data_IF_367897468753
#
_entry.id   IF_367897468753
#
_cell.length_a   1.000
_cell.length_b   1.000
_cell.length_c   1.000
_cell.angle_alpha   90.00
_cell.angle_beta   90.00
_cell.angle_gamma   90.00
#
_symmetry.space_group_name_H-M   'P 1'
#
loop_
_entity.id
_entity.type
_entity.pdbx_description
1 polymer ?
#
# COMPACT_ATOMS: atom_id res chain seq x y z
N UNK A 1 43.95 12.74 10.27
CA UNK A 1 43.08 11.43 9.59
C UNK A 1 43.52 10.31 9.07
N UNK A 2 43.16 9.30 9.73
CA UNK A 2 43.84 8.26 9.60
C UNK A 2 43.23 7.39 8.54
N UNK A 3 43.84 7.32 7.62
CA UNK A 3 43.84 6.22 6.27
C UNK A 3 43.71 5.03 6.88
N UNK A 4 44.19 4.59 7.12
CA UNK A 4 44.27 2.87 8.05
C UNK A 4 43.14 2.71 8.80
N UNK A 5 42.42 3.61 9.23
CA UNK A 5 40.84 2.69 9.81
C UNK A 5 39.94 2.30 9.19
N UNK A 6 39.22 0.84 9.31
CA UNK A 6 38.59 0.12 8.63
C UNK A 6 37.44 0.43 8.69
N UNK A 7 37.02 1.29 9.74
CA UNK A 7 35.52 2.08 10.25
C UNK A 7 35.82 3.51 9.73
N UNK A 8 35.93 4.00 9.38
CA UNK A 8 36.23 5.21 8.81
C UNK A 8 34.89 4.87 7.44
N UNK A 9 33.89 5.42 8.19
CA UNK A 9 32.78 5.55 7.36
C UNK A 9 32.61 6.51 6.20
N UNK A 10 33.26 7.04 5.08
CA UNK A 10 33.46 7.67 4.37
C UNK A 10 32.21 8.99 4.52
N UNK A 11 31.95 10.13 4.92
CA UNK A 11 31.02 11.47 4.82
C UNK A 11 30.40 11.03 3.87
N UNK A 12 28.84 10.28 4.67
CA UNK A 12 27.74 9.93 3.58
C UNK A 12 27.81 10.64 2.49
N UNK A 13 28.01 10.08 1.93
CA UNK A 13 27.73 10.71 0.36
C UNK A 13 26.30 10.86 0.12
N UNK A 14 25.73 11.98 0.78
CA UNK A 14 24.24 12.37 -0.38
C UNK A 14 24.54 12.10 -1.91
N UNK A 15 23.68 11.14 -2.41
CA UNK A 15 24.30 10.94 -3.97
C UNK A 15 23.70 12.30 -4.87
N UNK A 16 24.35 13.23 -4.67
CA UNK A 16 24.47 14.26 -5.45
C UNK A 16 24.17 14.28 -7.19
N UNK A 17 22.94 13.99 -7.81
CA UNK A 17 22.60 13.84 -9.18
C UNK A 17 21.65 12.51 -9.30
N UNK A 18 20.93 12.45 -8.42
CA UNK A 18 19.81 11.43 -8.93
C UNK A 18 18.81 12.38 -9.43
N UNK A 19 18.60 12.02 -10.83
CA UNK A 19 17.27 13.23 -11.24
C UNK A 19 15.86 12.96 -10.24
N UNK A 20 15.48 14.10 -9.93
CA UNK A 20 14.22 14.28 -9.04
C UNK A 20 13.23 13.19 -9.29
N UNK A 21 12.87 12.53 -10.38
CA UNK A 21 12.43 11.47 -11.01
C UNK A 21 12.52 10.09 -9.81
N UNK A 22 13.46 10.04 -9.26
CA UNK A 22 14.08 8.71 -8.74
C UNK A 22 14.26 8.88 -7.08
N UNK A 23 13.94 10.20 -6.72
CA UNK A 23 13.36 10.39 -5.74
C UNK A 23 11.60 10.17 -5.48
N UNK A 24 11.38 9.13 -5.78
CA UNK A 24 9.92 8.80 -5.69
C UNK A 24 10.16 8.45 -4.37
N UNK A 25 9.63 9.09 -3.22
CA UNK A 25 9.69 9.28 -1.87
C UNK A 25 9.77 10.05 -1.16
N UNK A 26 10.08 11.18 -1.86
CA UNK A 26 10.09 12.86 -1.13
C UNK A 26 8.52 13.72 -1.62
N UNK A 27 7.78 13.68 -0.28
CA UNK A 27 6.68 14.26 -0.32
C UNK A 27 5.74 14.54 -0.92
N UNK A 28 5.42 13.66 -2.38
CA UNK A 28 3.73 13.93 -2.96
C UNK A 28 2.94 12.64 -2.45
N UNK A 29 1.60 12.80 -2.13
CA UNK A 29 0.78 12.31 -2.34
C UNK A 29 0.70 11.47 -3.69
N UNK A 30 0.12 9.79 -3.36
CA UNK A 30 -0.52 9.15 -4.59
C UNK A 30 -1.16 9.47 -5.41
N UNK A 31 -1.11 9.35 -6.95
CA UNK A 31 -2.04 9.85 -7.39
C UNK A 31 -2.61 8.81 -7.77
N UNK A 32 -4.22 8.69 -7.96
CA UNK A 32 -5.22 7.61 -8.64
C UNK A 32 -4.64 6.12 -8.70
N UNK A 33 -3.91 6.68 -10.09
CA UNK A 33 -3.16 5.64 -10.62
C UNK A 33 -2.25 4.65 -9.76
N UNK A 34 -1.39 5.56 -9.06
CA UNK A 34 -0.67 4.70 -8.29
C UNK A 34 -0.98 4.31 -7.25
N UNK A 35 -2.64 4.82 -6.15
CA UNK A 35 -2.87 4.62 -5.48
C UNK A 35 -4.12 2.83 -5.84
N UNK A 36 -4.17 3.48 -6.76
CA UNK A 36 -5.24 1.83 -7.35
C UNK A 36 -4.82 1.13 -8.13
N UNK A 37 -4.00 1.56 -8.75
CA UNK A 37 -3.43 0.38 -10.02
C UNK A 37 -1.86 -0.05 -10.06
N UNK A 38 -1.63 0.91 -9.23
CA UNK A 38 0.14 0.19 -9.23
C UNK A 38 0.27 -0.34 -7.85
N UNK A 39 1.42 -1.94 -7.82
CA UNK A 39 1.71 -2.24 -6.72
C UNK A 39 2.81 -1.68 -5.92
N UNK A 40 3.00 -0.69 -6.19
CA UNK A 40 4.49 -0.24 -5.65
C UNK A 40 4.51 0.86 -4.82
N UNK A 41 5.03 1.22 -3.87
CA UNK A 41 5.67 2.18 -2.98
C UNK A 41 4.41 1.69 -1.75
N UNK A 42 4.14 2.44 -0.85
CA UNK A 42 3.63 2.59 0.96
C UNK A 42 2.80 3.75 0.72
N UNK A 43 1.73 2.87 1.68
CA UNK A 43 0.47 3.84 1.97
C UNK A 43 0.70 3.35 3.55
N UNK A 44 -0.24 4.62 4.35
CA UNK A 44 0.16 4.91 5.99
C UNK A 44 -1.31 4.17 6.13
N UNK A 45 -1.69 3.61 7.65
CA UNK A 45 -2.79 2.81 7.55
C UNK A 45 -4.22 4.12 7.61
N UNK A 46 -3.99 5.54 7.50
CA UNK A 46 -5.20 6.51 7.56
C UNK A 46 -5.20 6.66 6.36
N UNK A 47 -4.29 6.21 5.16
CA UNK A 47 -4.42 6.62 3.68
C UNK A 47 -5.91 5.10 3.16
N UNK A 48 -4.81 4.14 3.98
CA UNK A 48 -5.46 3.01 3.46
C UNK A 48 -6.87 2.17 4.19
N UNK A 49 -7.33 2.87 4.86
CA UNK A 49 -8.56 2.63 5.39
C UNK A 49 -9.53 4.23 4.34
N UNK A 50 -9.39 5.53 4.44
CA UNK A 50 -10.21 6.71 3.81
C UNK A 50 -10.03 6.54 2.33
N UNK A 51 -8.77 6.44 2.14
CA UNK A 51 -8.42 6.33 0.68
C UNK A 51 -8.40 5.70 -0.52
N UNK A 52 -8.76 3.70 0.54
CA UNK A 52 -8.69 2.59 0.11
C UNK A 52 -9.71 2.05 0.44
N UNK A 53 -10.09 1.35 1.07
CA UNK A 53 -11.16 0.15 2.33
C UNK A 53 -12.65 1.02 1.77
N UNK A 54 -12.38 2.60 2.86
CA UNK A 54 -13.73 2.69 2.39
C UNK A 54 -14.57 3.41 1.30
N UNK A 55 -13.77 3.62 0.07
CA UNK A 55 -14.11 3.78 -0.93
C UNK A 55 -14.35 2.90 -1.60
N UNK A 56 -13.72 1.35 -1.91
CA UNK A 56 -14.03 0.38 -1.87
C UNK A 56 -15.55 -0.57 -1.50
N UNK A 57 -15.63 -0.55 0.05
CA UNK A 57 -16.89 -0.72 0.60
C UNK A 57 -18.30 0.38 0.19
N UNK A 58 -17.55 1.71 -0.20
CA UNK A 58 -18.95 2.44 -0.87
C UNK A 58 -19.44 2.26 -2.11
N UNK A 59 -18.31 1.61 -2.77
CA UNK A 59 -18.44 1.19 -4.77
C UNK A 59 -19.47 -0.27 -4.32
N UNK A 60 -19.00 -0.86 -3.46
CA UNK A 60 -19.68 -2.65 -3.26
C UNK A 60 -20.93 -2.32 -2.97
N UNK A 61 -21.21 -1.32 -1.98
CA UNK A 61 -22.47 -0.90 -1.88
C UNK A 61 -23.59 -0.58 -2.70
N UNK A 62 -23.22 0.23 -3.48
CA UNK A 62 -23.74 0.96 -4.20
C UNK A 62 -23.93 -0.25 -5.28
N UNK A 63 -23.39 -0.76 -5.91
CA UNK A 63 -23.02 -1.62 -6.89
C UNK A 63 -24.23 -2.70 -6.24
N UNK A 64 -24.25 -3.41 -4.85
CA UNK A 64 -25.04 -4.27 -4.81
C UNK A 64 -26.72 -3.53 -4.62
N UNK A 65 -26.72 -2.10 -4.21
CA UNK A 65 -28.09 -1.80 -4.51
C UNK A 65 -28.83 -1.53 -5.92
N UNK A 66 -28.08 -1.05 -6.34
CA UNK A 66 -28.11 -1.20 -8.33
C UNK A 66 -28.85 -2.56 -8.69
N UNK A 67 -27.65 -3.44 -8.20
CA UNK A 67 -28.01 -5.04 -8.91
C UNK A 67 -29.26 -5.38 -8.56
N UNK A 68 -29.79 -5.07 -7.23
CA UNK A 68 -30.57 -5.42 -6.54
C UNK A 68 -32.15 -5.07 -7.49
N UNK A 69 -31.66 -3.50 -7.21
CA UNK A 69 -32.97 -2.56 -7.90
C UNK A 69 -33.26 -3.08 -9.53
N UNK A 70 -32.40 -3.50 -9.97
CA UNK A 70 -32.41 -3.65 -11.61
C UNK A 70 -32.14 -5.59 -11.44
N UNK A 71 -32.57 -5.72 -10.95
CA UNK A 71 -32.03 -7.82 -10.74
C UNK A 71 -31.28 -8.18 -11.93
N UNK A 72 -30.00 -7.31 -11.81
CA UNK A 72 -28.59 -7.79 -12.50
C UNK A 72 -28.21 -8.52 -11.54
N UNK A 73 -28.39 -9.69 -11.24
CA UNK A 73 -27.11 -10.39 -10.43
C UNK A 73 -25.57 -10.83 -10.75
N UNK A 74 -25.71 -10.57 -12.61
CA UNK A 74 -24.34 -10.15 -12.95
C UNK A 74 -23.86 -9.21 -12.78
N UNK A 75 -23.98 -7.89 -12.06
CA UNK A 75 -23.40 -6.66 -12.40
C UNK A 75 -22.30 -6.71 -10.88
N UNK A 76 -23.00 -8.01 -10.09
CA UNK A 76 -22.09 -7.76 -8.63
C UNK A 76 -21.19 -9.34 -8.60
N UNK A 77 -21.22 -9.91 -9.72
CA UNK A 77 -20.06 -10.65 -10.19
C UNK A 77 -18.73 -10.13 -10.63
N UNK A 78 -19.13 -9.05 -12.05
CA UNK A 78 -18.54 -8.37 -12.49
C UNK A 78 -17.66 -7.08 -11.80
N UNK A 79 -18.45 -6.78 -10.90
CA UNK A 79 -18.08 -5.62 -9.97
C UNK A 79 -17.03 -6.18 -8.99
N UNK A 80 -16.87 -7.10 -8.10
CA UNK A 80 -16.09 -8.16 -7.56
C UNK A 80 -15.01 -8.26 -8.18
N UNK A 81 -15.28 -9.03 -9.46
CA UNK A 81 -13.42 -9.55 -10.44
C UNK A 81 -13.06 -8.15 -10.46
N UNK A 82 -13.58 -6.88 -10.51
CA UNK A 82 -13.00 -5.51 -11.02
C UNK A 82 -11.90 -5.11 -10.11
N UNK A 83 -12.77 -5.26 -8.45
CA UNK A 83 -11.99 -4.80 -7.45
C UNK A 83 -11.39 -5.77 -6.91
N UNK A 84 -11.02 -6.75 -7.04
CA UNK A 84 -9.69 -7.56 -6.87
C UNK A 84 -8.69 -7.22 -7.13
N UNK A 85 -8.36 -6.62 -8.32
CA UNK A 85 -6.93 -5.46 -8.70
C UNK A 85 -6.63 -4.42 -7.59
N UNK A 86 -7.71 -3.56 -7.36
CA UNK A 86 -7.28 -2.16 -6.45
C UNK A 86 -7.31 -2.61 -5.06
N UNK A 87 -7.94 -3.72 -4.52
CA UNK A 87 -7.77 -4.98 -3.39
C UNK A 87 -6.49 -5.21 -2.90
N UNK A 88 -5.66 -5.91 -4.13
CA UNK A 88 -4.84 -6.23 -3.78
C UNK A 88 -3.28 -5.04 -4.02
N UNK A 89 -3.33 -4.32 -4.90
CA UNK A 89 -3.21 -3.53 -4.73
C UNK A 89 -2.50 -2.13 -3.61
N UNK A 90 -3.75 -1.86 -2.87
CA UNK A 90 -4.00 -1.35 -1.56
C UNK A 90 -3.10 -2.52 -0.55
N UNK A 91 -3.43 -3.83 -0.58
CA UNK A 91 -3.13 -4.34 0.43
C UNK A 91 -1.59 -4.86 -0.05
N UNK A 92 -0.98 -4.99 -1.33
CA UNK A 92 0.53 -4.70 -1.19
C UNK A 92 1.31 -3.53 -0.57
N UNK A 93 0.51 -2.65 -0.70
CA UNK A 93 1.51 -1.20 -0.37
C UNK A 93 1.38 -0.97 1.21
N UNK A 94 0.69 -2.06 1.67
CA UNK A 94 0.02 -1.98 3.22
C UNK A 94 1.10 -3.10 3.59
N UNK A 95 1.68 -3.76 3.29
CA UNK A 95 2.54 -5.14 3.60
C UNK A 95 3.52 -4.37 3.75
N UNK A 96 3.96 -3.72 2.30
CA UNK A 96 5.14 -2.46 1.87
C UNK A 96 5.63 -1.51 3.24
N UNK A 97 5.15 -1.01 3.58
CA UNK A 97 4.80 -0.14 4.73
C UNK A 97 5.43 -0.96 6.03
N UNK A 98 4.77 -1.89 5.95
CA UNK A 98 5.47 -2.66 7.50
C UNK A 98 6.81 -3.44 6.65
N UNK A 99 7.19 -3.20 5.84
CA UNK A 99 8.30 -3.82 5.32
C UNK A 99 8.29 -5.08 5.04
N UNK A 100 7.55 -5.56 4.41
CA UNK A 100 6.57 -7.11 4.43
C UNK A 100 6.37 -6.70 2.86
N UNK A 101 7.34 -7.90 2.40
CA UNK A 101 6.79 -8.18 0.80
C UNK A 101 5.31 -9.00 0.46
N UNK A 102 4.86 -8.27 -0.57
CA UNK A 102 3.26 -8.56 -0.93
C UNK A 102 3.16 -9.63 -0.93
N UNK A 103 3.96 -10.71 -1.25
CA UNK A 103 3.57 -12.53 -1.27
C UNK A 103 2.92 -12.95 0.67
N UNK A 104 2.94 -12.15 1.49
CA UNK A 104 1.97 -11.83 2.76
C UNK A 104 0.90 -11.49 2.41
N UNK A 105 0.56 -10.94 1.54
CA UNK A 105 -1.20 -11.18 1.07
C UNK A 105 -1.67 -12.66 0.58
N UNK A 106 -0.71 -13.74 0.34
CA UNK A 106 -1.29 -15.19 0.13
C UNK A 106 -1.81 -15.65 1.61
N UNK A 107 -1.46 -15.17 2.93
CA UNK A 107 -1.95 -15.52 4.17
C UNK A 107 -3.35 -15.65 4.41
N UNK A 108 -3.87 -14.87 3.50
CA UNK A 108 -5.71 -14.75 3.28
C UNK A 108 -6.44 -15.84 3.33
N UNK A 109 -5.32 -16.82 2.33
CA UNK A 109 -5.68 -18.21 2.49
C UNK A 109 -5.47 -18.87 3.66
N UNK A 110 -5.23 -18.81 4.25
CA UNK A 110 -5.47 -19.56 5.70
C UNK A 110 -6.80 -19.01 6.46
N UNK A 111 -7.88 -19.96 6.67
CA UNK A 111 -9.26 -19.50 7.00
C UNK A 111 -8.96 -19.17 8.67
N UNK A 112 -9.49 -18.04 8.58
CA UNK A 112 -9.99 -17.49 9.94
C UNK A 112 -8.62 -16.56 10.45
N UNK A 113 -7.53 -17.28 10.39
CA UNK A 113 -6.35 -16.55 11.04
C UNK A 113 -5.33 -15.50 10.10
N UNK A 114 -5.82 -16.03 8.35
CA UNK A 114 -5.49 -14.90 7.41
C UNK A 114 -5.78 -13.69 7.32
N UNK A 115 -7.33 -13.79 7.58
CA UNK A 115 -7.80 -12.69 7.52
C UNK A 115 -8.04 -11.62 8.85
N UNK A 116 -7.71 -12.42 10.03
CA UNK A 116 -8.06 -12.05 11.48
C UNK A 116 -6.22 -11.32 11.50
N UNK A 117 -5.00 -11.85 10.96
CA UNK A 117 -3.81 -11.47 10.81
C UNK A 117 -3.63 -10.42 9.63
N UNK A 118 -4.34 -10.49 8.43
CA UNK A 118 -4.31 -9.12 7.72
C UNK A 118 -5.04 -7.92 8.04
N UNK A 119 -6.08 -7.89 8.99
CA UNK A 119 -6.96 -7.01 9.60
C UNK A 119 -5.85 -6.26 10.95
N UNK A 120 -5.07 -6.93 11.50
CA UNK A 120 -4.66 -6.86 12.15
C UNK A 120 -2.78 -5.78 12.05
N UNK A 121 -2.42 -6.84 10.69
CA UNK A 121 -1.21 -5.67 10.11
C UNK A 121 -1.27 -4.83 9.28
N UNK A 122 -2.37 -4.53 8.79
CA UNK A 122 -2.67 -3.58 7.52
C UNK A 122 -3.60 -2.84 8.20
N UNK A 123 -4.77 -2.75 8.96
CA UNK A 123 -5.32 -2.12 9.58
C UNK A 123 -4.85 -1.22 10.50
N UNK A 124 -4.29 -2.15 11.55
CA UNK A 124 -4.06 -1.33 13.01
C UNK A 124 -3.02 -1.09 13.48
N UNK A 125 -1.58 -2.03 12.82
CA UNK A 125 -0.14 -1.44 13.13
C UNK A 125 -0.09 -0.56 12.20
N UNK A 126 0.63 0.33 12.81
CA UNK A 126 1.35 1.29 12.60
C UNK A 126 2.53 0.70 11.00
N UNK A 127 3.09 1.58 10.13
CA UNK A 127 4.02 1.17 9.55
C UNK A 127 5.32 1.39 9.77
N UNK A 128 6.51 0.54 9.17
CA UNK A 128 7.95 1.13 9.34
C UNK A 128 8.16 2.75 9.38
N UNK A 129 8.78 3.49 10.72
CA UNK A 129 9.21 4.46 10.79
C UNK A 129 10.20 5.00 9.58
N UNK A 130 10.40 5.99 8.88
CA UNK A 130 11.13 6.39 7.94
C UNK A 130 11.05 5.34 6.48
N UNK A 131 12.54 6.05 5.34
CA UNK A 131 12.03 5.07 4.57
C UNK A 131 12.81 3.48 4.43
N UNK A 132 12.20 2.89 4.07
CA UNK A 132 12.35 1.27 3.58
C UNK A 132 12.65 0.68 2.89
N UNK A 133 12.90 -0.49 2.18
CA UNK A 133 13.32 -0.94 0.97
C UNK A 133 12.00 -0.47 -0.30
N UNK A 134 10.86 -0.45 0.29
CA UNK A 134 9.52 0.12 -0.69
C UNK A 134 9.57 1.56 -0.69
N UNK A 135 10.56 2.46 -0.22
CA UNK A 135 10.21 3.50 -0.08
C UNK A 135 10.16 4.43 1.27
N UNK A 136 9.99 5.80 0.87
CA UNK A 136 10.28 6.53 2.00
C UNK A 136 8.91 7.06 2.90
N UNK A 137 9.36 7.28 4.02
CA UNK A 137 8.16 7.40 5.01
C UNK A 137 7.09 7.78 4.33
N UNK A 138 5.55 7.43 4.13
CA UNK A 138 4.32 8.26 3.79
C UNK A 138 3.66 9.03 4.63
N UNK A 139 4.09 8.71 6.00
CA UNK A 139 3.06 9.32 7.32
C UNK A 139 2.90 10.82 7.35
N UNK A 140 3.98 11.32 6.83
CA UNK A 140 3.38 12.82 6.72
C UNK A 140 2.95 13.27 5.65
N UNK A 141 2.31 12.41 4.32
CA UNK A 141 2.15 12.67 2.93
C UNK A 141 0.65 12.89 3.35
N UNK A 142 -0.12 11.86 3.97
CA UNK A 142 -2.11 11.81 4.94
C UNK A 142 -2.49 12.13 5.52
#
# INVERSE_FOLDING_TARGET
>A
MDPSNPYHNPPYQTPVNRPAELVMGGGTKMTFNQLWLSFEGRIPRKAYWIHGILPLIGLSVVAAILASLLHLAMLMNLVSVLLIWPSLALAAKRWHDRDKSAWWILIIFVPVIGGLWTFIENGCLRGTLGSNRFGADPTGLY
#
